data_IF_037139081431
#
_entry.id   IF_037139081431
#
_cell.length_a   1.000
_cell.length_b   1.000
_cell.length_c   1.000
_cell.angle_alpha   90.00
_cell.angle_beta   90.00
_cell.angle_gamma   90.00
#
_symmetry.space_group_name_H-M   'P 1'
#
loop_
_entity.id
_entity.type
_entity.pdbx_description
1 polymer ?
#
# COMPACT_ATOMS: atom_id res chain seq x y z
N UNK A 1 22.70 -9.63 19.52
CA UNK A 1 23.58 -8.50 18.85
C UNK A 1 23.57 -9.97 17.72
N UNK A 2 23.39 -9.65 17.06
CA UNK A 2 23.52 -10.54 15.53
C UNK A 2 24.82 -10.14 15.08
N UNK A 3 25.96 -10.94 14.88
CA UNK A 3 27.04 -10.42 14.11
C UNK A 3 26.87 -9.70 12.82
N UNK A 4 27.71 -9.13 12.23
CA UNK A 4 27.82 -8.36 10.98
C UNK A 4 28.19 -9.34 9.71
N UNK A 5 27.52 -9.60 9.08
CA UNK A 5 27.09 -10.64 7.95
C UNK A 5 26.69 -9.67 6.67
N UNK A 6 26.78 -8.45 6.88
CA UNK A 6 26.13 -7.95 5.34
C UNK A 6 27.76 -7.29 4.66
N UNK A 7 28.27 -7.51 4.25
CA UNK A 7 29.54 -6.99 3.68
C UNK A 7 29.76 -5.96 2.58
N UNK A 8 28.71 -5.13 2.48
CA UNK A 8 28.84 -4.15 2.03
C UNK A 8 26.99 -3.28 1.80
N UNK A 9 26.99 -2.06 2.42
CA UNK A 9 25.79 -1.19 2.52
C UNK A 9 25.08 -1.40 1.06
N UNK A 10 24.88 -1.73 0.11
CA UNK A 10 24.47 -2.16 -1.15
C UNK A 10 24.06 -3.81 -1.40
N UNK A 11 24.94 -4.71 -0.69
CA UNK A 11 24.37 -5.87 -0.29
C UNK A 11 23.24 -6.54 0.03
N UNK A 12 21.94 -6.44 -0.85
CA UNK A 12 20.73 -6.77 -0.30
C UNK A 12 20.82 -8.61 0.00
N UNK A 13 21.99 -9.17 -0.10
CA UNK A 13 21.59 -10.89 0.12
C UNK A 13 22.11 -11.32 1.29
N UNK A 14 20.95 -11.79 1.46
CA UNK A 14 20.83 -13.19 2.71
C UNK A 14 21.22 -14.57 3.21
N UNK A 15 22.84 -14.50 3.60
CA UNK A 15 23.06 -15.89 3.43
C UNK A 15 22.54 -16.51 4.42
N UNK A 16 22.34 -17.74 3.34
CA UNK A 16 21.61 -19.17 4.39
C UNK A 16 21.73 -19.11 5.51
N UNK A 17 22.81 -19.27 6.34
CA UNK A 17 23.04 -19.33 7.91
C UNK A 17 22.34 -18.23 8.14
N UNK A 18 22.34 -17.03 7.99
CA UNK A 18 21.52 -15.93 8.69
C UNK A 18 19.86 -15.88 8.42
N UNK A 19 19.33 -16.05 6.82
CA UNK A 19 18.10 -16.72 6.95
C UNK A 19 17.73 -17.30 7.93
N UNK A 20 18.32 -18.67 8.21
CA UNK A 20 18.30 -19.61 9.26
C UNK A 20 17.75 -18.62 10.71
N UNK A 21 19.08 -17.76 10.85
CA UNK A 21 19.05 -17.39 11.86
C UNK A 21 17.66 -16.61 12.30
N UNK A 22 17.45 -15.66 11.21
CA UNK A 22 16.15 -14.59 11.08
C UNK A 22 15.09 -15.69 11.48
N UNK A 23 14.88 -16.77 11.00
CA UNK A 23 13.41 -17.78 10.93
C UNK A 23 13.47 -18.29 12.31
N UNK A 24 14.56 -18.46 13.37
CA UNK A 24 14.66 -18.97 14.42
C UNK A 24 14.24 -17.95 15.40
N UNK A 25 14.89 -16.85 15.09
CA UNK A 25 14.36 -15.74 16.08
C UNK A 25 12.92 -15.35 15.59
N UNK A 26 12.46 -15.08 14.54
CA UNK A 26 10.73 -14.72 14.68
C UNK A 26 10.12 -16.27 15.12
N UNK A 27 10.43 -17.54 15.22
CA UNK A 27 10.21 -18.83 15.33
C UNK A 27 10.23 -18.86 17.23
N UNK A 28 11.30 -17.96 17.90
CA UNK A 28 11.23 -17.86 18.78
C UNK A 28 10.28 -16.77 19.68
N UNK A 29 10.25 -15.27 19.03
CA UNK A 29 8.97 -14.59 19.42
C UNK A 29 7.80 -14.94 19.61
N UNK A 30 7.51 -15.94 18.33
CA UNK A 30 6.04 -16.20 18.29
C UNK A 30 5.79 -17.06 19.64
N UNK A 31 6.52 -18.40 19.40
CA UNK A 31 7.06 -18.93 20.74
C UNK A 31 6.59 -18.38 22.50
N UNK A 32 7.53 -17.45 22.28
CA UNK A 32 6.83 -16.62 23.25
C UNK A 32 6.27 -15.36 23.94
N UNK A 33 5.15 -15.41 22.58
CA UNK A 33 4.01 -14.59 23.04
C UNK A 33 3.07 -15.92 23.36
N UNK A 34 3.41 -17.00 22.51
CA UNK A 34 2.30 -17.85 22.78
C UNK A 34 2.49 -18.53 24.10
N UNK A 35 3.43 -18.63 24.44
CA UNK A 35 3.91 -19.19 25.88
C UNK A 35 3.02 -18.18 26.77
N UNK A 36 3.25 -17.03 26.72
CA UNK A 36 3.12 -15.69 27.60
C UNK A 36 1.37 -15.99 27.96
N UNK A 37 1.09 -16.17 26.54
CA UNK A 37 -0.57 -15.62 26.41
C UNK A 37 -1.45 -17.23 27.36
N UNK A 38 -0.53 -18.25 26.93
CA UNK A 38 -0.95 -19.48 27.74
C UNK A 38 -0.89 -19.34 29.07
N UNK A 39 -0.17 -18.91 29.82
CA UNK A 39 0.16 -18.63 31.25
C UNK A 39 -1.16 -17.25 31.64
N UNK A 40 -1.67 -16.43 30.79
CA UNK A 40 -2.41 -15.45 31.06
C UNK A 40 -4.01 -15.62 31.83
N UNK A 41 -3.93 -15.11 32.69
CA UNK A 41 -5.56 -15.96 33.41
C UNK A 41 -6.29 -14.41 33.62
N UNK A 42 -7.41 -14.76 33.06
CA UNK A 42 -8.68 -13.19 33.91
C UNK A 42 -8.66 -12.57 33.15
N UNK A 43 -8.72 -11.02 33.14
CA UNK A 43 -8.94 -10.09 32.29
C UNK A 43 -7.63 -9.52 31.46
N UNK A 44 -7.17 -9.45 30.32
CA UNK A 44 -5.57 -9.45 30.04
C UNK A 44 -5.40 -7.95 30.07
N UNK A 45 -4.59 -7.31 30.70
CA UNK A 45 -4.43 -5.46 30.61
C UNK A 45 -3.00 -5.46 29.38
N UNK A 46 -3.31 -4.89 28.00
CA UNK A 46 -2.72 -4.84 26.92
C UNK A 46 -1.48 -4.17 27.41
N UNK A 47 -1.39 -2.82 27.99
CA UNK A 47 -0.74 -2.31 28.61
C UNK A 47 1.05 -3.14 29.13
N UNK A 48 0.74 -3.77 30.27
CA UNK A 48 0.99 -4.45 31.13
C UNK A 48 1.95 -5.75 30.41
N UNK A 49 0.76 -6.63 29.53
CA UNK A 49 1.59 -7.53 28.59
C UNK A 49 3.08 -6.76 27.41
N UNK A 50 2.26 -6.33 27.26
CA UNK A 50 3.21 -5.09 26.23
C UNK A 50 4.83 -4.83 27.08
N UNK A 51 4.56 -4.01 28.65
CA UNK A 51 5.91 -3.67 29.12
C UNK A 51 6.54 -5.12 29.57
N UNK A 52 5.62 -6.14 30.01
CA UNK A 52 6.19 -7.91 30.44
C UNK A 52 7.23 -8.41 29.25
N UNK A 53 6.65 -8.49 28.31
CA UNK A 53 7.20 -9.16 26.55
C UNK A 53 8.55 -8.06 26.59
N UNK A 54 7.98 -6.94 26.51
CA UNK A 54 9.15 -5.90 25.84
C UNK A 54 10.83 -6.18 27.36
N UNK A 55 10.63 -6.16 28.43
CA UNK A 55 11.40 -6.43 29.51
C UNK A 55 12.13 -7.76 29.17
N UNK A 56 11.19 -8.73 28.78
CA UNK A 56 11.98 -10.14 28.68
C UNK A 56 12.10 -10.56 27.66
N UNK A 57 11.61 -10.30 26.19
CA UNK A 57 12.21 -10.29 24.54
C UNK A 57 13.41 -9.35 24.23
N UNK A 58 13.24 -8.63 24.49
CA UNK A 58 14.29 -6.80 23.95
C UNK A 58 15.39 -6.94 25.11
N UNK A 59 16.56 -6.82 24.37
CA UNK A 59 17.38 -6.23 25.26
C UNK A 59 17.12 -5.29 26.15
N UNK A 60 18.50 -5.17 27.10
CA UNK A 60 18.22 -3.92 27.97
C UNK A 60 18.72 -2.72 26.81
N UNK A 61 18.05 -1.70 26.83
CA UNK A 61 18.81 -1.00 26.44
C UNK A 61 19.71 -0.24 26.11
N UNK A 62 20.56 0.13 25.12
CA UNK A 62 21.62 0.29 25.57
C UNK A 62 21.90 1.96 25.20
N UNK A 63 22.49 2.61 26.27
CA UNK A 63 23.45 4.01 25.93
C UNK A 63 23.55 3.98 24.61
N UNK A 64 23.20 5.21 23.63
CA UNK A 64 23.34 4.99 22.42
C UNK A 64 24.15 6.27 23.03
N UNK A 65 25.52 6.64 21.90
CA UNK A 65 26.68 7.90 21.68
C UNK A 65 25.85 9.01 21.59
N UNK A 66 24.13 8.80 20.63
CA UNK A 66 24.09 9.85 20.62
C UNK A 66 22.73 10.51 20.73
N UNK A 67 22.24 9.71 21.70
CA UNK A 67 21.20 9.95 22.93
C UNK A 67 19.94 9.61 22.09
N UNK A 68 19.72 9.45 20.84
CA UNK A 68 18.49 8.78 19.71
C UNK A 68 18.29 7.07 21.02
N UNK A 69 16.85 6.99 21.13
CA UNK A 69 16.82 5.71 21.17
C UNK A 69 17.50 4.59 20.29
N UNK A 70 17.68 3.23 20.08
CA UNK A 70 17.83 2.30 19.15
C UNK A 70 16.17 1.93 19.05
N UNK A 71 15.70 2.97 18.36
CA UNK A 71 14.19 2.19 18.27
C UNK A 71 14.05 0.85 17.28
N UNK A 72 15.10 0.17 17.30
CA UNK A 72 15.11 -0.94 15.71
C UNK A 72 14.33 -2.29 16.42
N UNK A 73 14.32 -2.62 17.45
CA UNK A 73 13.57 -3.82 17.87
C UNK A 73 12.21 -3.64 18.61
N UNK A 74 11.13 -3.62 18.53
CA UNK A 74 9.80 -3.41 19.29
C UNK A 74 9.36 -4.56 19.88
N UNK A 75 8.25 -4.41 20.55
CA UNK A 75 6.79 -4.98 20.76
C UNK A 75 5.87 -4.43 21.13
N UNK A 76 4.62 -4.43 19.98
CA UNK A 76 3.44 -3.98 20.15
C UNK A 76 2.59 -4.63 20.64
N UNK A 77 1.51 -4.64 21.85
CA UNK A 77 0.41 -5.20 21.81
C UNK A 77 -0.68 -4.46 21.79
N UNK A 78 -1.81 -4.79 20.92
CA UNK A 78 -3.01 -3.70 20.82
C UNK A 78 -4.45 -5.03 21.08
N UNK A 79 -5.02 -4.49 21.81
CA UNK A 79 -6.40 -5.19 22.06
C UNK A 79 -7.30 -4.42 21.18
N UNK A 80 -8.27 -4.50 20.67
CA UNK A 80 -9.47 -4.40 19.81
C UNK A 80 -10.73 -5.15 20.50
N UNK A 81 -11.83 -4.10 21.03
CA UNK A 81 -12.99 -5.50 21.68
C UNK A 81 -13.43 -5.75 20.52
N UNK A 82 -13.71 -4.84 19.36
CA UNK A 82 -14.52 -4.89 18.39
C UNK A 82 -14.17 -4.86 16.89
N UNK A 83 -15.17 -5.06 15.71
CA UNK A 83 -16.31 -5.96 15.98
C UNK A 83 -16.28 -7.08 16.69
N UNK A 84 -15.24 -8.06 16.93
CA UNK A 84 -14.61 -8.60 17.65
C UNK A 84 -13.44 -9.12 18.30
N UNK A 85 -13.70 -9.26 19.52
CA UNK A 85 -11.74 -9.42 20.69
C UNK A 85 -10.69 -10.09 20.16
N UNK A 86 -9.98 -9.14 19.24
CA UNK A 86 -8.91 -9.60 18.88
C UNK A 86 -7.45 -9.01 19.75
N UNK A 87 -6.58 -9.84 20.45
CA UNK A 87 -5.31 -9.04 20.97
C UNK A 87 -4.35 -9.75 19.84
N UNK A 88 -3.49 -8.38 19.34
CA UNK A 88 -2.59 -8.73 18.68
C UNK A 88 -0.88 -8.12 19.17
N UNK A 89 0.21 -8.93 19.01
CA UNK A 89 1.03 -9.22 19.63
C UNK A 89 2.27 -8.91 17.87
N UNK A 90 2.54 -7.54 17.82
CA UNK A 90 3.72 -7.49 17.18
C UNK A 90 5.33 -7.38 17.73
N UNK A 91 6.00 -8.29 16.93
CA UNK A 91 7.38 -8.02 17.64
C UNK A 91 8.42 -7.83 16.04
N UNK A 92 8.45 -6.37 16.06
CA UNK A 92 9.28 -5.83 15.09
C UNK A 92 11.02 -5.93 15.40
N UNK A 93 12.07 -6.41 14.63
CA UNK A 93 12.92 -6.14 14.84
C UNK A 93 13.97 -5.62 13.63
N UNK A 94 15.23 -5.20 13.98
CA UNK A 94 16.10 -4.74 13.05
C UNK A 94 16.29 -5.26 11.95
N UNK A 95 16.57 -4.97 10.27
CA UNK A 95 17.56 -5.75 9.34
C UNK A 95 18.00 -4.39 8.73
N UNK A 96 19.26 -4.70 7.80
CA UNK A 96 19.83 -3.98 6.91
C UNK A 96 18.64 -2.63 6.18
N UNK A 97 18.82 -1.18 6.30
CA UNK A 97 17.46 -0.87 5.79
C UNK A 97 16.27 -1.12 6.34
N UNK A 98 15.78 -1.33 6.94
CA UNK A 98 14.33 -1.53 7.44
C UNK A 98 14.03 -2.53 8.39
N UNK A 99 12.99 -3.08 8.50
CA UNK A 99 12.64 -4.14 9.62
C UNK A 99 12.51 -5.43 9.32
N UNK A 100 12.37 -6.69 9.97
CA UNK A 100 10.96 -7.12 9.83
C UNK A 100 10.22 -7.71 10.88
N UNK A 101 8.97 -8.48 11.04
CA UNK A 101 7.91 -7.80 11.44
C UNK A 101 7.23 -9.60 11.80
N UNK A 102 7.12 -9.37 13.25
CA UNK A 102 6.46 -11.18 13.30
C UNK A 102 4.70 -10.44 13.78
N UNK A 103 3.79 -10.63 13.71
CA UNK A 103 2.41 -10.52 14.03
C UNK A 103 1.73 -11.94 14.18
N UNK A 104 1.25 -11.87 15.71
CA UNK A 104 0.31 -12.82 16.14
C UNK A 104 -1.15 -12.49 16.45
N UNK A 105 -1.89 -12.95 16.02
CA UNK A 105 -3.50 -12.58 16.59
C UNK A 105 -4.17 -13.38 17.85
N UNK A 106 -4.55 -13.48 18.98
CA UNK A 106 -5.14 -13.97 19.62
C UNK A 106 -6.46 -13.90 20.20
N UNK A 107 -7.36 -14.83 20.22
CA UNK A 107 -8.79 -14.81 20.64
C UNK A 107 -9.21 -15.29 21.86
N UNK A 108 -9.87 -15.06 22.37
CA UNK A 108 -10.71 -15.49 23.93
C UNK A 108 -11.62 -16.49 23.47
N UNK A 109 -10.84 -18.08 23.75
CA UNK A 109 -11.95 -19.34 23.85
C UNK A 109 -12.50 -19.55 24.98
N UNK A 110 -13.23 -18.83 26.40
CA UNK A 110 -13.73 -19.42 27.22
C UNK A 110 -12.61 -18.75 28.03
N UNK A 111 -11.90 -19.55 28.90
CA UNK A 111 -10.92 -19.02 29.63
C UNK A 111 -9.65 -18.56 29.45
N UNK A 112 -9.13 -19.68 28.02
CA UNK A 112 -7.90 -19.52 27.06
C UNK A 112 -7.95 -18.10 26.01
N UNK A 113 -6.64 -17.80 25.66
CA UNK A 113 -6.25 -17.05 24.89
C UNK A 113 -5.74 -18.65 23.73
N UNK A 114 -6.42 -17.99 22.46
CA UNK A 114 -6.03 -19.19 21.38
C UNK A 114 -5.60 -18.56 20.07
N UNK A 115 -4.48 -18.95 19.32
CA UNK A 115 -3.76 -17.92 18.39
C UNK A 115 -5.24 -18.28 17.32
N UNK A 116 -5.55 -17.32 17.08
CA UNK A 116 -5.97 -17.08 15.49
C UNK A 116 -6.02 -16.35 14.77
N UNK A 117 -3.98 -15.66 14.87
CA UNK A 117 -4.01 -15.40 13.65
C UNK A 117 -2.27 -15.84 13.43
N UNK A 118 -1.26 -15.88 12.27
CA UNK A 118 0.21 -16.44 12.46
C UNK A 118 0.68 -15.29 10.98
N UNK A 119 1.14 -14.11 11.23
CA UNK A 119 1.17 -13.56 9.89
C UNK A 119 3.06 -13.15 10.48
N UNK A 120 3.62 -13.59 9.06
CA UNK A 120 4.87 -13.16 8.89
C UNK A 120 5.86 -13.90 7.77
N UNK A 121 7.04 -12.74 7.17
CA UNK A 121 8.16 -13.07 6.19
C UNK A 121 8.02 -14.92 6.62
N UNK A 122 8.50 -15.85 4.99
CA UNK A 122 9.25 -16.79 5.23
C UNK A 122 11.06 -16.64 5.26
N UNK A 123 11.35 -17.91 4.96
CA UNK A 123 12.87 -17.66 4.76
C UNK A 123 13.06 -16.68 3.15
N UNK A 124 14.13 -15.74 3.26
CA UNK A 124 14.11 -15.58 2.07
C UNK A 124 15.96 -15.21 1.91
N UNK A 125 16.31 -15.08 0.62
CA UNK A 125 17.55 -14.87 0.00
C UNK A 125 17.88 -13.20 -0.14
N UNK A 126 16.89 -12.76 0.07
CA UNK A 126 17.20 -10.83 0.31
C UNK A 126 16.75 -10.24 1.11
N UNK A 127 16.88 -9.13 1.98
CA UNK A 127 16.57 -8.17 2.54
C UNK A 127 14.97 -7.81 2.15
N UNK A 128 14.73 -7.56 1.04
CA UNK A 128 13.21 -7.22 0.54
C UNK A 128 12.25 -8.37 0.80
N UNK A 129 12.44 -9.74 1.14
CA UNK A 129 11.69 -10.71 1.23
C UNK A 129 11.34 -10.65 3.07
N UNK A 130 11.56 -9.80 3.38
CA UNK A 130 11.00 -9.35 5.15
C UNK A 130 10.21 -8.22 4.85
N UNK A 131 8.92 -8.76 5.93
CA UNK A 131 8.22 -7.82 6.06
C UNK A 131 8.08 -6.47 7.00
N UNK A 132 8.22 -5.42 5.87
CA UNK A 132 8.68 -3.95 7.15
C UNK A 132 9.64 -2.97 6.27
N UNK A 133 9.93 -2.36 6.57
CA UNK A 133 10.15 -0.79 6.25
C UNK A 133 9.37 0.58 6.45
N UNK A 134 8.11 -0.59 6.14
CA UNK A 134 6.55 0.05 6.36
C UNK A 134 5.63 -1.19 7.25
N UNK A 135 4.95 -0.89 8.11
CA UNK A 135 4.60 -1.84 8.76
C UNK A 135 3.38 -1.22 9.52
N UNK A 136 1.79 -1.67 8.77
CA UNK A 136 0.42 -1.39 9.35
C UNK A 136 -0.49 -2.10 9.47
N UNK A 137 -1.27 -2.00 10.20
CA UNK A 137 -2.53 -2.81 10.23
C UNK A 137 -3.88 -2.01 11.01
N UNK A 138 -4.97 -2.24 10.45
CA UNK A 138 -6.30 -1.95 11.05
C UNK A 138 -7.13 -2.88 10.91
N UNK A 139 -8.25 -2.98 12.29
CA UNK A 139 -9.13 -4.06 11.83
C UNK A 139 -10.76 -3.01 11.31
N UNK A 140 -11.46 -4.01 10.31
CA UNK A 140 -12.25 -3.88 9.33
C UNK A 140 -13.77 -3.96 10.00
N UNK A 141 -14.42 -3.30 9.85
CA UNK A 141 -15.72 -3.58 10.49
C UNK A 141 -16.16 -4.89 10.44
N UNK A 142 -15.77 -5.78 8.92
CA UNK A 142 -16.35 -7.44 9.09
C UNK A 142 -15.75 -7.82 10.61
N UNK A 143 -14.61 -7.43 11.02
CA UNK A 143 -13.81 -8.08 11.86
C UNK A 143 -12.14 -8.80 10.95
N UNK A 144 -12.33 -8.53 9.80
CA UNK A 144 -11.10 -8.80 9.21
C UNK A 144 -10.31 -7.79 9.64
N UNK A 145 -8.71 -8.17 9.19
CA UNK A 145 -7.75 -7.29 9.48
C UNK A 145 -6.95 -7.49 8.51
N UNK A 146 -7.05 -5.69 8.37
CA UNK A 146 -5.80 -5.03 6.86
C UNK A 146 -4.52 -5.25 7.42
N UNK A 147 -3.61 -6.03 6.64
CA UNK A 147 -2.04 -5.58 7.18
C UNK A 147 -1.46 -4.78 5.97
N UNK A 148 -0.61 -4.13 5.85
CA UNK A 148 0.09 -3.57 4.90
C UNK A 148 1.66 -3.50 5.56
N UNK A 149 2.81 -4.16 4.38
CA UNK A 149 4.22 -4.01 4.78
C UNK A 149 5.03 -3.63 3.51
N UNK A 150 5.68 -2.78 3.79
CA UNK A 150 6.70 -2.44 2.69
C UNK A 150 7.88 -3.80 2.33
N UNK A 151 8.77 -3.56 1.43
CA UNK A 151 9.77 -4.10 1.13
C UNK A 151 11.41 -3.24 1.15
N UNK A 152 11.74 -4.00 2.12
CA UNK A 152 12.64 -3.09 2.36
C UNK A 152 14.55 -2.73 1.34
N UNK A 153 14.70 -2.05 1.10
CA UNK A 153 15.84 -1.52 -0.13
C UNK A 153 16.66 -0.72 0.58
N UNK A 154 17.64 -1.01 0.06
CA UNK A 154 19.20 0.04 1.04
C UNK A 154 19.05 1.21 -0.15
N UNK A 155 19.07 1.12 -1.78
CA UNK A 155 19.68 1.61 -2.70
C UNK A 155 18.43 2.75 -3.18
N UNK A 156 17.54 2.71 -2.82
CA UNK A 156 16.19 3.41 -3.86
C UNK A 156 14.72 3.72 -2.65
N UNK A 157 14.54 5.02 -2.94
CA UNK A 157 13.24 5.38 -2.05
C UNK A 157 12.12 4.57 -2.55
N UNK A 158 12.14 4.25 -3.98
CA UNK A 158 11.31 3.57 -4.99
C UNK A 158 11.49 2.11 -4.10
N UNK A 159 10.28 1.75 -4.14
CA UNK A 159 10.12 0.54 -2.94
C UNK A 159 8.75 -0.04 -3.45
N UNK A 160 8.41 -1.22 -3.15
CA UNK A 160 6.88 -1.96 -3.20
C UNK A 160 6.64 -2.05 -1.98
N UNK A 161 5.18 -2.24 -1.64
CA UNK A 161 4.35 -2.41 -1.09
C UNK A 161 3.78 -3.55 -1.22
N UNK A 162 3.23 -4.10 -0.30
CA UNK A 162 1.67 -5.39 0.10
C UNK A 162 0.94 -4.67 0.91
N UNK A 163 -0.48 -4.94 0.48
CA UNK A 163 -1.54 -5.23 1.42
C UNK A 163 -2.51 -5.93 1.69
N UNK A 164 -2.60 -7.14 2.12
CA UNK A 164 -3.56 -8.28 2.45
C UNK A 164 -4.55 -7.89 3.42
N UNK A 165 -5.56 -8.32 3.03
CA UNK A 165 -6.90 -9.12 4.68
C UNK A 165 -7.02 -10.40 4.13
N UNK A 166 -6.77 -10.54 6.07
CA UNK A 166 -6.74 -11.98 6.63
C UNK A 166 -7.90 -11.68 7.10
N UNK A 167 -8.84 -12.65 7.19
CA UNK A 167 -9.58 -13.26 8.01
C UNK A 167 -9.11 -14.10 9.03
N UNK A 168 -8.94 -13.71 10.45
CA UNK A 168 -8.36 -14.70 11.40
C UNK A 168 -9.11 -15.79 11.51
N UNK A 169 -8.46 -16.81 12.17
CA UNK A 169 -9.28 -18.12 12.82
C UNK A 169 -10.34 -18.24 13.30
N UNK A 170 -11.34 -19.11 13.34
CA UNK A 170 -12.49 -19.54 14.35
C UNK A 170 -12.93 -20.24 14.70
N UNK A 171 -12.74 -20.88 15.72
CA UNK A 171 -13.07 -22.40 16.02
C UNK A 171 -12.25 -23.01 15.14
N UNK A 172 -12.84 -23.95 13.96
CA UNK A 172 -12.47 -25.34 13.46
C UNK A 172 -11.83 -24.73 11.97
N UNK A 173 -12.61 -23.23 11.89
CA UNK A 173 -11.85 -22.63 10.53
C UNK A 173 -10.55 -21.77 10.55
N UNK A 174 -9.52 -22.68 9.65
CA UNK A 174 -8.51 -22.00 10.01
C UNK A 174 -8.35 -20.38 8.92
N UNK A 175 -7.08 -19.53 9.51
CA UNK A 175 -6.93 -18.47 8.88
C UNK A 175 -7.19 -18.45 7.51
N UNK A 176 -7.51 -17.69 7.21
CA UNK A 176 -7.93 -16.99 5.58
C UNK A 176 -6.87 -15.52 4.78
N UNK A 177 -6.17 -15.54 3.66
CA UNK A 177 -6.07 -14.37 2.93
C UNK A 177 -7.21 -14.54 2.15
N UNK A 178 -7.61 -13.06 2.60
CA UNK A 178 -9.25 -13.22 1.17
C UNK A 178 -8.76 -11.73 0.47
N UNK A 179 -7.44 -11.12 0.39
CA UNK A 179 -6.72 -9.97 -0.37
C UNK A 179 -5.62 -10.25 -0.42
N UNK A 180 -5.07 -9.81 -1.30
CA UNK A 180 -3.41 -9.32 -1.29
C UNK A 180 -2.99 -9.24 -2.65
N UNK A 181 -2.79 -7.89 -2.19
CA UNK A 181 -2.08 -6.79 -3.95
C UNK A 181 -0.64 -6.40 -2.91
N UNK A 182 0.02 -5.91 -4.67
CA UNK A 182 1.41 -4.88 -4.79
C UNK A 182 1.23 -4.27 -4.89
N UNK A 183 2.15 -3.16 -4.57
CA UNK A 183 1.66 -1.92 -5.21
C UNK A 183 3.77 -1.11 -5.21
N UNK A 184 3.55 -0.63 -6.57
CA UNK A 184 4.73 0.55 -6.32
C UNK A 184 4.63 1.71 -5.38
N UNK A 185 5.73 2.12 -4.57
CA UNK A 185 5.44 3.06 -3.83
C UNK A 185 6.86 4.10 -3.48
N UNK A 186 6.74 5.22 -2.84
CA UNK A 186 7.73 6.21 -2.47
C UNK A 186 7.76 6.55 -1.09
N UNK A 187 9.21 5.99 -0.93
CA UNK A 187 8.87 6.17 0.51
C UNK A 187 9.27 7.82 1.26
N UNK A 188 9.35 8.25 2.31
CA UNK A 188 9.39 9.19 3.07
C UNK A 188 8.86 10.64 2.21
N UNK A 189 8.53 10.49 1.21
CA UNK A 189 7.70 11.82 0.47
C UNK A 189 6.47 12.66 1.44
N UNK A 190 5.62 11.30 1.07
CA UNK A 190 4.41 11.27 2.22
C UNK A 190 4.03 10.27 3.46
N UNK A 191 3.73 10.40 4.50
CA UNK A 191 3.00 9.44 5.26
C UNK A 191 1.59 8.81 4.85
N UNK A 192 2.75 7.69 4.22
CA UNK A 192 1.68 6.02 4.02
C UNK A 192 0.32 5.99 5.15
N UNK A 193 -0.46 5.98 4.68
CA UNK A 193 -1.96 5.87 5.58
C UNK A 193 -2.85 4.35 5.44
N UNK A 194 -2.67 3.47 6.46
CA UNK A 194 -4.00 2.50 5.89
C UNK A 194 -5.18 2.48 7.16
N UNK A 195 -6.20 3.07 6.76
CA UNK A 195 -7.59 3.26 7.36
C UNK A 195 -8.66 2.33 7.07
N UNK A 196 -9.25 2.00 8.04
CA UNK A 196 -10.71 1.06 8.22
C UNK A 196 -11.60 1.79 7.61
N UNK A 197 -12.48 1.32 7.22
CA UNK A 197 -14.09 2.44 6.79
C UNK A 197 -14.99 1.14 6.84
N UNK A 198 -16.16 1.95 6.95
CA UNK A 198 -17.49 1.01 6.96
C UNK A 198 -17.80 0.15 5.99
N UNK A 199 -17.21 0.17 5.05
CA UNK A 199 -17.60 -0.80 3.66
C UNK A 199 -16.23 -1.25 3.28
N UNK A 200 -15.31 -1.42 3.67
CA UNK A 200 -14.06 -1.82 3.59
C UNK A 200 -12.59 -0.98 4.41
N UNK A 201 -11.60 -0.72 3.87
CA UNK A 201 -10.43 -0.19 3.75
C UNK A 201 -10.38 1.16 2.75
N UNK A 202 -8.88 2.02 2.96
CA UNK A 202 -8.83 2.44 2.34
C UNK A 202 -7.15 3.08 2.71
N UNK A 203 -6.05 3.08 1.20
CA UNK A 203 -4.70 3.50 2.02
C UNK A 203 -4.49 4.52 0.91
N UNK A 204 -3.17 4.91 1.29
CA UNK A 204 -2.83 6.10 0.97
C UNK A 204 -1.10 6.20 0.92
N UNK A 205 -0.70 6.59 -0.61
CA UNK A 205 1.06 6.60 -0.45
C UNK A 205 1.33 7.22 -1.30
N UNK A 206 2.93 7.87 -1.26
CA UNK A 206 3.10 8.84 -3.01
C UNK A 206 3.34 7.72 -3.35
N UNK A 207 3.44 7.37 -5.23
CA UNK A 207 3.30 6.61 -5.90
C UNK A 207 3.63 7.16 -7.39
N UNK A 208 4.54 6.04 -8.13
CA UNK A 208 4.85 7.15 -9.62
C UNK A 208 3.83 7.71 -10.45
N UNK A 209 3.90 8.50 -10.83
CA UNK A 209 3.45 9.27 -12.41
C UNK A 209 3.87 8.33 -13.17
N UNK A 210 2.68 8.47 -14.79
CA UNK A 210 3.54 8.30 -15.81
C UNK A 210 3.69 10.05 -16.64
N UNK A 211 3.71 10.89 -15.92
CA UNK A 211 4.14 12.30 -16.31
C UNK A 211 5.81 12.10 -15.71
N UNK A 212 6.44 12.60 -17.01
CA UNK A 212 8.20 12.26 -16.80
C UNK A 212 8.37 13.51 -15.67
N UNK A 213 8.40 14.66 -15.84
CA UNK A 213 8.41 15.80 -15.27
C UNK A 213 7.80 15.64 -13.39
N UNK A 214 6.70 15.18 -13.34
CA UNK A 214 6.36 15.02 -11.80
C UNK A 214 7.31 13.88 -11.28
N UNK A 215 7.32 12.70 -12.55
CA UNK A 215 7.81 11.70 -10.86
C UNK A 215 6.97 10.93 -10.51
N UNK A 216 5.82 11.43 -9.48
CA UNK A 216 5.60 10.88 -8.24
C UNK A 216 4.44 11.93 -7.92
N UNK A 217 2.87 11.02 -7.64
CA UNK A 217 2.27 11.70 -6.91
C UNK A 217 1.03 11.42 -6.03
N UNK A 218 0.16 12.05 -5.05
CA UNK A 218 -0.48 11.37 -4.38
C UNK A 218 -1.52 9.94 -4.78
N UNK A 219 -1.25 8.80 -4.28
CA UNK A 219 -2.18 7.53 -4.45
C UNK A 219 -3.04 7.42 -3.72
N UNK A 220 -4.63 6.63 -3.75
CA UNK A 220 -5.58 6.77 -3.32
C UNK A 220 -6.39 5.13 -3.60
N UNK A 221 -6.12 4.54 -2.72
CA UNK A 221 -6.69 3.10 -2.65
C UNK A 221 -7.51 2.44 -2.09
N UNK A 222 -8.73 2.97 -2.44
CA UNK A 222 -10.01 2.54 -1.70
C UNK A 222 -10.51 1.00 -2.38
N UNK A 223 -11.29 0.29 -1.04
CA UNK A 223 -11.71 -1.43 -1.54
C UNK A 223 -12.67 -1.22 -0.61
N UNK A 224 -14.03 -1.72 -1.29
CA UNK A 224 -15.26 -2.16 -0.42
C UNK A 224 -15.16 -3.49 -0.26
N UNK A 225 -15.55 -3.94 0.75
CA UNK A 225 -15.78 -5.25 1.26
C UNK A 225 -17.21 -5.89 0.47
N UNK A 226 -17.52 -6.83 -0.66
CA UNK A 226 -18.33 -7.78 -0.53
C UNK A 226 -18.20 -8.86 -0.19
N UNK A 227 -19.14 -9.32 0.56
CA UNK A 227 -18.73 -10.61 1.35
C UNK A 227 -17.39 -11.29 1.49
N UNK A 228 -16.67 -11.89 1.17
CA UNK A 228 -15.25 -12.36 1.25
C UNK A 228 -14.12 -11.83 0.12
N UNK A 229 -15.13 -10.97 -1.00
CA UNK A 229 -14.20 -10.09 -2.22
C UNK A 229 -14.09 -8.65 -1.43
N UNK A 230 -12.69 -7.83 -2.74
CA UNK A 230 -12.57 -6.67 -1.88
C UNK A 230 -12.13 -6.54 -3.56
N UNK A 231 -13.21 -5.24 -3.99
CA UNK A 231 -12.95 -4.66 -5.03
C UNK A 231 -12.67 -3.07 -4.76
N UNK A 232 -11.76 -2.63 -6.08
CA UNK A 232 -11.37 -1.51 -6.07
C UNK A 232 -12.27 -0.34 -6.49
N UNK A 233 -12.84 0.42 -5.59
CA UNK A 233 -13.71 2.03 -6.37
C UNK A 233 -13.36 3.21 -6.13
N UNK A 234 -13.62 3.91 -6.36
CA UNK A 234 -13.58 5.14 -6.25
C UNK A 234 -13.92 6.19 -4.95
N UNK A 235 -13.04 7.01 -4.71
CA UNK A 235 -11.95 7.98 -5.49
C UNK A 235 -11.03 7.36 -5.41
N UNK A 236 -9.82 7.55 -6.86
CA UNK A 236 -8.84 6.14 -7.11
C UNK A 236 -7.60 8.00 -7.30
N UNK A 237 -8.27 9.21 -6.70
CA UNK A 237 -7.14 9.98 -6.71
C UNK A 237 -8.04 11.70 -6.33
N UNK A 238 -6.89 12.09 -6.01
CA UNK A 238 -7.67 13.99 -5.30
C UNK A 238 -8.34 14.59 -6.22
N UNK A 239 -7.76 14.72 -7.47
CA UNK A 239 -7.65 15.58 -8.26
C UNK A 239 -8.16 14.87 -10.16
N UNK A 240 -8.62 15.93 -10.97
CA UNK A 240 -8.35 15.16 -12.21
C UNK A 240 -7.58 14.69 -13.11
N UNK A 241 -6.02 15.38 -13.30
CA UNK A 241 -4.79 15.17 -13.23
C UNK A 241 -4.51 13.55 -12.79
N UNK A 242 -5.05 13.04 -11.27
CA UNK A 242 -4.48 12.24 -10.70
C UNK A 242 -5.01 11.04 -11.46
N UNK A 243 -6.63 11.44 -11.50
CA UNK A 243 -7.55 10.31 -11.71
C UNK A 243 -7.17 9.99 -13.23
N UNK A 244 -7.03 10.53 -13.97
CA UNK A 244 -6.29 9.94 -15.68
C UNK A 244 -5.13 9.18 -15.45
N UNK A 245 -3.74 9.73 -14.72
CA UNK A 245 -2.81 8.87 -14.27
C UNK A 245 -3.35 7.58 -13.92
N UNK A 246 -4.01 7.30 -13.01
CA UNK A 246 -4.85 6.28 -12.31
C UNK A 246 -5.29 5.15 -13.43
N UNK A 247 -6.02 5.80 -14.18
CA UNK A 247 -6.87 5.49 -14.98
C UNK A 247 -6.03 4.61 -16.44
N UNK A 248 -5.43 5.02 -16.36
CA UNK A 248 -3.61 4.64 -17.19
C UNK A 248 -3.29 3.88 -17.22
N UNK A 249 -2.79 3.35 -15.96
CA UNK A 249 -2.25 2.65 -14.63
C UNK A 249 -3.03 1.04 -14.56
N UNK A 250 -4.08 1.58 -14.00
CA UNK A 250 -4.94 0.10 -13.55
C UNK A 250 -5.08 -0.83 -14.42
N UNK A 251 -5.98 -2.57 -14.30
CA UNK A 251 -6.00 -3.28 -15.36
C UNK A 251 -7.36 -3.01 -16.46
N UNK A 252 -7.81 -3.69 -16.95
CA UNK A 252 -8.72 -2.75 -18.54
C UNK A 252 -9.94 -2.72 -17.96
N UNK A 253 -10.40 -4.10 -17.21
CA UNK A 253 -11.64 -3.78 -16.48
C UNK A 253 -11.93 -3.02 -15.45
N UNK A 254 -10.69 -2.43 -14.18
CA UNK A 254 -11.19 -1.53 -13.64
C UNK A 254 -11.33 -0.11 -14.38
N UNK A 255 -10.63 0.06 -15.12
CA UNK A 255 -10.18 1.29 -16.46
C UNK A 255 -11.65 1.30 -16.93
N UNK A 256 -12.39 0.14 -17.56
CA UNK A 256 -13.86 0.14 -18.34
C UNK A 256 -14.44 0.42 -17.01
N UNK A 257 -14.89 -0.09 -15.47
CA UNK A 257 -15.78 0.46 -14.97
C UNK A 257 -15.42 1.40 -14.03
N UNK A 258 -14.54 2.52 -14.56
CA UNK A 258 -14.47 3.63 -14.77
C UNK A 258 -14.65 5.03 -15.75
N UNK A 259 -14.94 3.98 -16.81
CA UNK A 259 -15.15 4.87 -18.16
C UNK A 259 -16.87 5.25 -18.08
N UNK A 260 -17.29 5.88 -18.57
CA UNK A 260 -18.46 6.01 -19.41
C UNK A 260 -19.09 4.57 -19.73
N UNK A 261 -20.10 4.15 -19.54
CA UNK A 261 -20.49 2.95 -20.27
C UNK A 261 -20.73 3.08 -21.90
N UNK A 262 -21.79 4.00 -22.50
CA UNK A 262 -21.51 4.28 -23.70
C UNK A 262 -20.79 4.40 -24.42
N UNK A 263 -19.27 4.68 -23.86
CA UNK A 263 -18.07 4.81 -24.59
C UNK A 263 -16.96 4.24 -24.13
N UNK A 264 -17.07 3.41 -23.43
CA UNK A 264 -16.02 2.70 -22.40
C UNK A 264 -15.02 1.70 -23.44
N UNK A 265 -15.59 1.42 -24.80
CA UNK A 265 -14.54 0.27 -25.05
C UNK A 265 -13.99 1.43 -26.32
N UNK A 266 -14.40 1.99 -27.02
CA UNK A 266 -13.88 2.64 -27.75
C UNK A 266 -12.49 3.74 -26.67
N UNK A 267 -13.15 4.06 -25.73
CA UNK A 267 -11.89 4.44 -24.74
C UNK A 267 -11.07 3.93 -24.57
N UNK A 268 -11.39 2.64 -23.81
CA UNK A 268 -10.16 1.62 -23.30
C UNK A 268 -9.35 1.17 -25.18
N UNK A 269 -9.92 1.27 -26.40
CA UNK A 269 -9.23 1.06 -27.25
C UNK A 269 -8.11 1.84 -28.11
N UNK A 270 -8.77 3.56 -27.40
CA UNK A 270 -7.64 4.66 -27.43
C UNK A 270 -6.57 5.12 -26.09
N UNK A 271 -7.12 4.09 -24.84
CA UNK A 271 -6.11 4.33 -23.76
C UNK A 271 -4.69 3.41 -24.99
N UNK A 272 -4.83 1.95 -24.97
CA UNK A 272 -4.23 1.05 -25.57
C UNK A 272 -3.17 1.85 -27.02
N UNK A 273 -3.76 2.78 -27.57
CA UNK A 273 -3.05 3.60 -28.62
C UNK A 273 -2.10 4.24 -27.57
N UNK A 274 -2.54 5.28 -26.61
CA UNK A 274 -1.95 6.15 -25.71
C UNK A 274 -0.59 5.17 -25.21
N UNK A 275 -0.92 4.08 -24.49
CA UNK A 275 0.20 3.33 -23.76
C UNK A 275 0.72 2.41 -24.58
N UNK A 276 0.60 2.32 -25.77
CA UNK A 276 1.15 1.63 -27.05
C UNK A 276 2.68 2.94 -27.35
N UNK A 277 2.20 4.04 -27.69
CA UNK A 277 3.07 4.94 -28.21
C UNK A 277 4.15 5.59 -26.99
N UNK A 278 3.77 5.97 -25.50
CA UNK A 278 4.37 5.76 -24.65
C UNK A 278 5.66 5.00 -24.06
N UNK A 279 5.36 3.41 -24.42
CA UNK A 279 6.05 2.39 -24.39
C UNK A 279 7.41 2.66 -25.47
N UNK A 280 7.39 3.69 -26.64
CA UNK A 280 8.42 3.49 -27.70
C UNK A 280 9.95 4.32 -27.15
N UNK A 281 10.98 3.67 -27.58
CA UNK A 281 11.71 4.53 -27.24
C UNK A 281 11.91 6.27 -27.41
N UNK A 282 12.14 6.82 -26.34
CA UNK A 282 11.95 8.09 -26.50
C UNK A 282 11.19 8.96 -26.49
N UNK A 283 9.71 8.37 -26.22
CA UNK A 283 8.51 8.81 -25.80
C UNK A 283 8.28 8.99 -24.73
N UNK A 284 8.21 10.50 -23.73
CA UNK A 284 7.80 10.68 -22.63
C UNK A 284 6.40 11.25 -22.62
N UNK A 285 5.25 11.04 -21.56
CA UNK A 285 4.17 11.51 -21.51
C UNK A 285 3.94 12.57 -20.26
N UNK A 286 3.63 13.80 -20.43
CA UNK A 286 3.35 14.99 -19.48
C UNK A 286 1.72 15.34 -19.51
N UNK A 287 1.13 15.61 -18.29
CA UNK A 287 -0.02 16.34 -17.94
C UNK A 287 0.48 17.59 -18.14
N UNK A 288 -0.67 18.13 -19.02
CA UNK A 288 -0.91 20.17 -18.82
C UNK A 288 -1.77 20.25 -18.25
N UNK A 289 -2.28 20.91 -19.25
CA UNK A 289 -3.74 21.77 -18.50
C UNK A 289 -4.97 20.89 -17.78
N UNK A 290 -5.84 21.13 -17.21
CA UNK A 290 -6.70 20.49 -16.76
C UNK A 290 -7.85 21.71 -16.35
N UNK A 291 -9.09 21.61 -18.11
CA UNK A 291 -9.79 22.70 -17.85
C UNK A 291 -11.41 22.47 -18.23
N UNK A 292 -11.70 22.97 -17.16
CA UNK A 292 -13.30 23.44 -17.35
C UNK A 292 -14.13 23.58 -18.40
N UNK A 293 -15.26 22.60 -18.59
CA UNK A 293 -15.70 22.88 -19.75
C UNK A 293 -16.83 23.69 -19.59
N UNK A 294 -17.17 24.56 -20.10
CA UNK A 294 -18.14 25.96 -20.06
C UNK A 294 -19.89 25.75 -20.39
N UNK A 295 -20.13 24.63 -20.61
CA UNK A 295 -21.79 23.94 -20.37
C UNK A 295 -21.72 23.48 -19.30
N UNK A 296 -20.87 22.71 -18.63
CA UNK A 296 -21.07 21.53 -17.52
C UNK A 296 -19.97 21.91 -16.13
N UNK A 297 -20.20 22.29 -15.30
CA UNK A 297 -19.33 23.05 -14.08
C UNK A 297 -18.62 21.25 -13.64
N UNK A 298 -19.51 19.78 -13.86
CA UNK A 298 -18.76 19.11 -13.36
C UNK A 298 -17.76 18.34 -14.55
N UNK A 299 -17.35 19.02 -15.91
CA UNK A 299 -16.91 18.04 -16.75
C UNK A 299 -15.27 19.04 -16.98
N UNK A 300 -14.77 18.21 -16.96
CA UNK A 300 -13.17 18.87 -16.98
C UNK A 300 -12.50 18.47 -18.91
N UNK A 301 -11.69 18.96 -18.78
CA UNK A 301 -10.57 18.41 -19.88
C UNK A 301 -9.48 18.24 -19.36
N UNK A 302 -8.11 16.84 -19.09
CA UNK A 302 -7.10 16.69 -19.13
C UNK A 302 -6.56 16.93 -20.59
N UNK A 303 -5.72 17.63 -20.62
CA UNK A 303 -4.22 17.27 -21.76
C UNK A 303 -3.16 16.71 -21.39
N UNK A 304 -2.77 15.67 -22.22
CA UNK A 304 -1.77 14.96 -22.10
C UNK A 304 -0.75 15.18 -23.56
N UNK A 305 0.68 15.68 -23.36
CA UNK A 305 1.68 16.22 -24.42
C UNK A 305 2.26 14.52 -24.69
N UNK A 306 2.67 14.10 -25.62
CA UNK A 306 3.55 13.18 -26.02
C UNK A 306 4.89 14.38 -26.39
N UNK A 307 6.46 14.00 -25.47
CA UNK A 307 7.35 14.67 -26.08
C UNK A 307 7.89 13.34 -26.82
N UNK A 308 8.69 13.86 -27.96
CA UNK A 308 9.30 12.55 -29.01
C UNK A 308 10.39 13.00 -29.59
N UNK A 309 11.72 12.48 -29.74
CA UNK A 309 13.09 13.07 -30.82
C UNK A 309 12.03 13.05 -32.05
N UNK A 310 11.64 12.61 -32.73
CA UNK A 310 11.14 12.35 -33.69
C UNK A 310 9.32 13.07 -33.75
N UNK A 311 8.34 14.01 -34.42
CA UNK A 311 7.58 14.03 -34.44
C UNK A 311 6.64 12.32 -34.63
N UNK A 312 5.48 12.24 -34.29
CA UNK A 312 4.79 10.99 -33.95
C UNK A 312 3.40 11.35 -35.37
N UNK A 313 3.51 10.73 -35.99
CA UNK A 313 2.75 10.45 -37.46
C UNK A 313 1.25 10.18 -36.65
N UNK A 314 0.98 10.19 -34.98
CA UNK A 314 -0.20 9.71 -34.35
C UNK A 314 -0.47 11.17 -34.42
N UNK A 315 -0.43 11.99 -33.66
CA UNK A 315 0.14 13.01 -33.15
C UNK A 315 0.80 13.24 -31.78
N UNK A 316 1.11 14.56 -31.00
CA UNK A 316 2.21 14.66 -29.65
C UNK A 316 0.43 14.41 -28.77
N UNK A 317 -0.93 14.95 -29.21
CA UNK A 317 -1.32 15.95 -28.31
C UNK A 317 -2.65 14.56 -27.96
N UNK A 318 -3.21 14.74 -26.53
CA UNK A 318 -4.38 13.61 -26.28
C UNK A 318 -4.79 14.93 -25.38
N UNK A 319 -6.56 14.45 -25.20
CA UNK A 319 -7.20 14.95 -24.67
C UNK A 319 -8.32 14.22 -23.82
N UNK A 320 -8.17 13.99 -22.43
CA UNK A 320 -9.31 13.34 -21.54
C UNK A 320 -10.36 14.33 -20.80
N UNK A 321 -11.65 13.58 -21.58
CA UNK A 321 -13.31 14.17 -20.99
C UNK A 321 -13.18 13.64 -20.18
N UNK A 322 -13.38 14.26 -18.63
CA UNK A 322 -13.84 13.52 -17.44
C UNK A 322 -15.17 14.45 -16.78
N UNK A 323 -16.00 13.59 -16.06
CA UNK A 323 -16.80 14.19 -15.32
C UNK A 323 -16.31 14.15 -13.66
N UNK A 324 -16.63 14.95 -13.13
CA UNK A 324 -16.07 14.99 -11.53
C UNK A 324 -17.91 14.67 -10.95
N UNK A 325 -18.24 13.34 -9.87
CA UNK A 325 -18.82 12.73 -9.16
C UNK A 325 -18.42 13.18 -7.93
N UNK A 326 -19.47 12.36 -7.00
CA UNK A 326 -19.90 12.80 -5.32
C UNK A 326 -18.27 12.32 -4.59
N UNK A 327 -17.76 11.06 -5.70
CA UNK A 327 -17.12 10.52 -4.86
C UNK A 327 -15.99 9.71 -5.68
N UNK A 328 -15.87 10.65 -6.92
CA UNK A 328 -14.49 10.60 -7.29
C UNK A 328 -15.11 10.75 -8.58
N UNK A 329 -14.50 10.28 -10.20
CA UNK A 329 -14.58 10.80 -11.61
C UNK A 329 -15.21 9.70 -12.14
N UNK A 330 -15.98 10.11 -13.50
CA UNK A 330 -16.17 9.34 -14.68
C UNK A 330 -14.97 9.47 -16.12
N UNK A 331 -14.44 8.59 -16.65
CA UNK A 331 -13.35 8.61 -17.83
C UNK A 331 -14.90 9.09 -19.03
N UNK A 332 -15.12 9.92 -19.58
CA UNK A 332 -15.78 10.38 -20.58
C UNK A 332 -15.42 9.63 -21.78
N UNK A 333 -14.18 9.99 -22.01
CA UNK A 333 -13.28 9.26 -23.66
C UNK A 333 -12.04 10.22 -23.41
N UNK A 334 -11.40 9.11 -24.23
CA UNK A 334 -9.88 10.01 -24.76
C UNK A 334 -9.93 10.39 -26.77
N UNK A 335 -9.33 11.69 -26.94
CA UNK A 335 -9.69 11.87 -28.29
C UNK A 335 -8.16 12.71 -28.39
N UNK A 336 -7.66 12.61 -29.85
CA UNK A 336 -6.82 13.53 -30.31
C UNK A 336 -7.28 14.89 -30.47
N UNK A 337 -8.64 15.59 -30.16
CA UNK A 337 -8.52 16.81 -30.86
C UNK A 337 -9.62 17.21 -29.44
N UNK A 338 -9.04 18.07 -28.93
CA UNK A 338 -9.68 19.19 -27.73
C UNK A 338 -11.22 19.23 -27.83
N UNK A 339 -12.01 19.12 -27.14
CA UNK A 339 -13.34 19.46 -26.90
C UNK A 339 -13.54 21.17 -27.28
N UNK A 340 -14.26 21.71 -27.85
CA UNK A 340 -14.29 22.84 -28.20
C UNK A 340 -14.72 23.54 -27.31
N UNK A 341 -15.72 22.88 -26.05
CA UNK A 341 -16.22 23.71 -25.12
C UNK A 341 -15.44 23.11 -23.93
N UNK A 342 -14.51 22.69 -23.59
CA UNK A 342 -13.28 22.55 -22.50
C UNK A 342 -12.19 23.74 -22.82
N UNK A 343 -12.71 25.21 -23.09
CA UNK A 343 -11.83 26.24 -23.19
C UNK A 343 -11.63 27.17 -22.12
N UNK A 344 -12.16 26.49 -20.83
CA UNK A 344 -11.80 27.37 -19.96
C UNK A 344 -10.70 27.63 -18.91
N UNK A 345 -10.03 28.65 -18.02
CA UNK A 345 -8.65 28.55 -17.60
C UNK A 345 -8.65 27.14 -17.09
N UNK A 346 -6.70 27.16 -16.91
CA UNK A 346 -6.21 26.10 -16.69
C UNK A 346 -6.54 25.70 -14.80
N UNK A 347 -7.16 25.03 -14.58
CA UNK A 347 -7.68 24.64 -13.04
C UNK A 347 -6.52 24.06 -12.13
N UNK A 348 -5.60 23.61 -12.81
CA UNK A 348 -4.29 23.02 -12.01
C UNK A 348 -2.82 23.38 -12.77
N UNK A 349 -2.76 24.74 -12.93
CA UNK A 349 -1.56 25.67 -13.32
C UNK A 349 -0.41 24.93 -12.27
N UNK A 350 -0.34 24.74 -11.20
CA UNK A 350 0.62 24.09 -10.43
C UNK A 350 1.11 22.98 -10.74
N UNK A 351 1.89 22.09 -11.10
CA UNK A 351 2.24 20.82 -10.56
C UNK A 351 2.17 20.31 -9.55
N UNK A 352 1.50 19.93 -8.68
CA UNK A 352 1.61 19.82 -7.69
C UNK A 352 2.11 18.40 -7.14
#
# INVERSE_FOLDING_TARGET
>A
AMASGFDNDADNTVAPALSQAIEHYKQTLATAFDAHLACAQGTLDAATLQADLRQRLLPAAQPSSDGSPSDQDEIIVTLSDKPTPLLLVSGGFAIPCGTDNVLRGYRREGEAWVRALDWQSGPYKDISGAYGDLFMSTRLASGDLALMHGTPWCTSRWSHLAVEVIRPATGSQAQRTLLHTEHDYVRDEQEVQLKARPDGFEWRAEVGSLDGDLLTRPGIFRYRQSDESFQRIQPAASNGRGFVDEWLRVDADLARAWAEPASADATLAAREELLGLNKRTGVTLAYTAVRGCRQDPARFQVDIELDSPQPLAEGNQRHVGIRQESNGFTLLGLSKSADPTCNGPDLMAKRG
#
